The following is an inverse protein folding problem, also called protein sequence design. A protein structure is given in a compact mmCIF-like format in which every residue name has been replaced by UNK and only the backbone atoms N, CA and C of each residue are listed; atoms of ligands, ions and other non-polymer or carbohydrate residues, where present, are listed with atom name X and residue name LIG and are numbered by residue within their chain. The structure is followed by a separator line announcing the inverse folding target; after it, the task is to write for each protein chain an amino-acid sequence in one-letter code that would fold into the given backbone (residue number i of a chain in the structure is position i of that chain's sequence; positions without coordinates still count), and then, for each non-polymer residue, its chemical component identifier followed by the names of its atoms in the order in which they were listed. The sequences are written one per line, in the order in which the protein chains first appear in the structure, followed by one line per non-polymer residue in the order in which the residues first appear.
data_IF_418145032512
#
_entry.id   IF_418145032512
#
_cell.length_a   1.000
_cell.length_b   1.000
_cell.length_c   1.000
_cell.angle_alpha   90.00
_cell.angle_beta   90.00
_cell.angle_gamma   90.00
#
_symmetry.space_group_name_H-M   'P 1'
#
loop_
_entity.id
_entity.type
_entity.pdbx_description
1 polymer ?
#
# COMPACT_ATOMS: atom_id res chain seq x y z
N UNK A 1 -41.84 20.12 -13.30
CA UNK A 1 -41.85 19.51 -12.13
C UNK A 1 -40.30 19.09 -12.33
N UNK A 2 -39.49 19.30 -11.26
CA UNK A 2 -38.06 19.14 -11.65
C UNK A 2 -37.38 17.35 -11.66
N UNK A 3 -36.82 17.35 -12.72
CA UNK A 3 -35.53 16.49 -12.89
C UNK A 3 -34.44 16.63 -12.12
N UNK A 4 -34.37 16.39 -10.93
CA UNK A 4 -33.05 16.91 -10.04
C UNK A 4 -32.51 15.72 -9.24
N UNK A 5 -33.29 14.34 -9.40
CA UNK A 5 -32.85 13.16 -8.08
C UNK A 5 -31.18 12.75 -8.71
N UNK A 6 -31.24 12.48 -10.09
CA UNK A 6 -30.30 11.40 -10.57
C UNK A 6 -28.88 12.20 -10.58
N UNK A 7 -28.64 13.55 -10.23
CA UNK A 7 -27.02 14.22 -9.79
C UNK A 7 -26.79 13.91 -8.66
N UNK A 8 -27.40 14.12 -7.69
CA UNK A 8 -27.30 13.96 -6.21
C UNK A 8 -27.65 12.86 -6.00
N UNK A 9 -28.02 11.68 -6.08
CA UNK A 9 -27.95 10.31 -6.28
C UNK A 9 -26.48 10.17 -6.72
N UNK A 10 -26.12 10.26 -7.92
CA UNK A 10 -24.62 10.15 -8.51
C UNK A 10 -23.66 10.37 -7.84
N UNK A 11 -23.91 12.32 -7.13
CA UNK A 11 -22.81 12.58 -6.19
C UNK A 11 -22.67 12.12 -4.65
N UNK A 12 -24.03 11.54 -4.12
CA UNK A 12 -23.84 10.63 -2.98
C UNK A 12 -23.57 9.00 -3.18
N UNK A 13 -23.54 8.25 -4.41
CA UNK A 13 -22.67 6.87 -4.47
C UNK A 13 -21.18 7.58 -4.59
N UNK A 14 -20.64 8.60 -5.26
CA UNK A 14 -19.41 8.90 -5.16
C UNK A 14 -18.52 9.03 -3.82
N UNK A 15 -19.92 9.51 -2.91
CA UNK A 15 -18.91 9.80 -1.42
C UNK A 15 -19.65 8.11 -0.87
N UNK A 16 -18.49 7.25 -1.19
CA UNK A 16 -18.44 6.46 -0.01
C UNK A 16 -18.20 6.65 1.42
N UNK A 17 -19.13 7.00 1.94
CA UNK A 17 -19.26 7.01 3.48
C UNK A 17 -18.45 6.83 4.33
N UNK A 18 -18.18 5.64 4.46
CA UNK A 18 -17.71 4.08 5.14
C UNK A 18 -16.07 4.12 4.72
N UNK A 19 -16.18 4.29 3.64
CA UNK A 19 -14.66 4.38 2.97
C UNK A 19 -13.74 5.48 3.46
N UNK A 20 -14.63 6.67 3.96
CA UNK A 20 -14.19 8.05 4.06
C UNK A 20 -14.19 7.73 6.12
N UNK A 21 -14.77 7.43 6.19
CA UNK A 21 -14.73 6.98 7.70
C UNK A 21 -13.62 5.73 7.92
N UNK A 22 -13.39 4.96 7.52
CA UNK A 22 -12.51 4.33 7.74
C UNK A 22 -11.43 4.62 7.55
N UNK A 23 -10.62 5.93 6.30
CA UNK A 23 -9.61 6.30 6.41
C UNK A 23 -9.31 7.43 7.26
N UNK A 24 -10.36 8.21 7.91
CA UNK A 24 -10.64 9.27 9.07
C UNK A 24 -10.71 8.53 10.40
N UNK A 25 -10.51 7.27 10.86
CA UNK A 25 -10.67 6.09 12.36
C UNK A 25 -9.49 7.09 13.00
N UNK A 26 -10.72 7.47 14.22
CA UNK A 26 -9.38 7.97 15.06
C UNK A 26 -10.14 7.25 16.96
N UNK A 27 -9.01 6.76 17.64
CA UNK A 27 -9.55 6.60 18.40
C UNK A 27 -7.80 6.40 19.74
N UNK A 28 -8.69 6.02 20.62
CA UNK A 28 -7.49 5.48 22.16
C UNK A 28 -6.62 4.88 21.14
N UNK A 29 -5.14 4.76 22.28
CA UNK A 29 -4.55 3.36 21.83
C UNK A 29 -5.18 2.29 22.42
N UNK A 30 -6.03 2.17 23.46
CA UNK A 30 -6.23 0.73 23.39
C UNK A 30 -7.43 0.38 22.19
N UNK A 31 -7.85 0.81 21.58
CA UNK A 31 -8.56 0.45 20.18
C UNK A 31 -7.77 0.42 19.08
N UNK A 32 -6.66 0.58 18.96
CA UNK A 32 -5.82 0.50 18.38
C UNK A 32 -5.12 -1.36 18.74
N UNK A 33 -5.36 -1.62 19.88
CA UNK A 33 -4.74 -3.06 20.56
C UNK A 33 -5.97 -3.43 20.37
N UNK A 34 -6.67 -2.90 20.36
CA UNK A 34 -8.28 -4.22 19.88
C UNK A 34 -8.30 -4.40 18.49
N UNK A 35 -8.40 -3.25 17.62
CA UNK A 35 -8.10 -3.54 15.87
C UNK A 35 -6.88 -4.53 15.44
N UNK A 36 -5.60 -4.55 16.41
CA UNK A 36 -4.75 -5.46 16.18
C UNK A 36 -4.69 -6.96 16.51
N UNK A 37 -5.91 -6.92 17.66
CA UNK A 37 -6.08 -8.10 18.27
C UNK A 37 -7.14 -9.18 17.54
N UNK A 38 -8.26 -8.15 16.81
CA UNK A 38 -8.80 -8.82 15.59
C UNK A 38 -8.26 -8.78 14.50
N UNK A 39 -7.26 -8.30 13.85
CA UNK A 39 -6.27 -8.42 12.56
C UNK A 39 -5.25 -7.78 12.86
N UNK A 40 -4.62 -8.69 13.62
CA UNK A 40 -3.09 -9.01 13.11
C UNK A 40 -2.40 -8.35 12.06
N UNK A 41 -2.68 -8.24 10.91
CA UNK A 41 -2.43 -7.82 9.58
C UNK A 41 -2.30 -6.19 9.73
N UNK A 42 -2.44 -5.43 10.49
CA UNK A 42 -2.25 -3.93 10.61
C UNK A 42 -1.09 -3.67 11.12
N UNK A 43 -0.19 -4.77 12.27
CA UNK A 43 0.87 -4.43 12.95
C UNK A 43 2.00 -5.05 11.71
N UNK A 44 1.67 -5.44 9.94
CA UNK A 44 2.55 -6.28 9.15
C UNK A 44 3.75 -4.87 9.22
N UNK A 45 4.92 -5.24 8.40
CA UNK A 45 6.00 -5.36 8.26
C UNK A 45 6.52 -4.44 7.01
N UNK A 46 6.89 -3.53 6.80
CA UNK A 46 7.33 -2.52 5.29
C UNK A 46 6.79 -3.54 4.38
N UNK A 47 7.99 -4.68 4.72
CA UNK A 47 8.07 -5.75 3.41
C UNK A 47 6.66 -6.42 3.50
N UNK A 48 5.88 -7.41 4.47
CA UNK A 48 4.69 -8.21 4.42
C UNK A 48 3.75 -7.11 3.58
N UNK A 49 3.69 -5.75 4.13
CA UNK A 49 2.76 -5.07 3.18
C UNK A 49 3.31 -4.98 1.99
N UNK A 50 4.18 -4.25 1.72
CA UNK A 50 4.70 -4.63 -0.34
C UNK A 50 4.56 -5.89 -0.54
N UNK A 51 4.74 -7.22 -0.39
CA UNK A 51 4.53 -8.50 -0.50
C UNK A 51 3.34 -8.67 -0.64
N UNK A 52 2.20 -8.22 0.52
CA UNK A 52 0.99 -8.68 -0.19
C UNK A 52 0.03 -7.50 -0.79
N UNK A 53 0.31 -6.50 -0.77
CA UNK A 53 0.30 -5.66 -2.27
C UNK A 53 0.39 -6.02 -3.17
N UNK A 54 1.71 -6.39 -3.55
CA UNK A 54 1.82 -7.14 -5.03
C UNK A 54 0.82 -8.29 -5.37
N UNK A 55 0.75 -8.95 -4.31
CA UNK A 55 0.58 -10.31 -4.49
C UNK A 55 -1.77 -10.16 -4.56
N UNK A 56 -2.12 -8.70 -4.47
CA UNK A 56 -3.26 -8.61 -4.21
C UNK A 56 -3.73 -8.27 -5.62
N UNK A 57 -3.28 -7.97 -6.60
CA UNK A 57 -3.31 -7.80 -8.54
C UNK A 57 -3.30 -9.20 -8.70
N UNK A 58 -2.92 -10.12 -8.55
CA UNK A 58 -3.03 -11.48 -9.18
C UNK A 58 -1.52 -11.77 -9.35
N UNK A 59 -1.53 -13.39 -9.81
CA UNK A 59 -0.47 -13.86 -10.73
C UNK A 59 -0.57 -14.35 -11.26
N UNK A 60 -0.03 -15.17 -12.82
CA UNK A 60 0.00 -15.87 -14.08
C UNK A 60 1.19 -16.41 -13.80
N UNK A 61 0.83 -17.89 -14.16
CA UNK A 61 1.97 -18.70 -14.36
C UNK A 61 1.62 -19.38 -15.51
N UNK A 62 2.84 -19.12 -15.99
CA UNK A 62 3.58 -19.62 -17.66
C UNK A 62 4.79 -20.56 -17.98
N UNK A 63 4.99 -21.31 -18.43
CA UNK A 63 6.14 -22.31 -19.35
C UNK A 63 7.10 -21.44 -19.67
N UNK A 64 8.16 -20.90 -19.85
CA UNK A 64 8.83 -20.20 -21.39
C UNK A 64 10.36 -21.14 -20.36
N UNK A 65 11.21 -21.76 -21.96
CA UNK A 65 12.18 -22.43 -22.01
C UNK A 65 12.63 -23.92 -20.85
N UNK A 66 11.20 -24.53 -20.52
CA UNK A 66 10.47 -25.21 -19.58
C UNK A 66 11.08 -24.73 -18.20
N UNK A 67 11.09 -23.51 -18.03
CA UNK A 67 11.34 -22.60 -16.64
C UNK A 67 9.84 -22.20 -16.33
N UNK A 68 9.28 -22.60 -15.56
CA UNK A 68 7.99 -22.28 -14.68
C UNK A 68 8.41 -20.50 -14.20
N UNK A 69 7.73 -19.65 -14.58
CA UNK A 69 7.54 -18.22 -14.49
C UNK A 69 6.52 -17.50 -14.00
N UNK A 70 6.57 -17.49 -12.90
CA UNK A 70 5.42 -16.58 -12.42
C UNK A 70 5.43 -15.46 -12.70
N UNK A 71 4.39 -14.83 -13.42
CA UNK A 71 3.89 -13.17 -13.88
C UNK A 71 3.16 -12.28 -12.60
N UNK A 72 3.61 -11.29 -12.02
CA UNK A 72 3.07 -10.39 -11.07
C UNK A 72 2.08 -8.91 -11.92
N UNK A 73 1.01 -9.18 -12.09
CA UNK A 73 0.01 -8.77 -12.80
C UNK A 73 0.58 -6.89 -12.35
N UNK A 74 0.50 -6.97 -10.84
CA UNK A 74 1.03 -5.65 -9.92
C UNK A 74 1.97 -4.54 -11.42
N UNK A 75 2.80 -5.43 -12.00
CA UNK A 75 3.64 -5.00 -12.71
C UNK A 75 3.01 -3.97 -14.21
N UNK A 76 1.93 -4.60 -14.75
CA UNK A 76 1.04 -4.46 -15.61
C UNK A 76 0.36 -2.48 -15.32
N UNK A 77 0.58 -2.62 -14.42
CA UNK A 77 -0.05 -1.44 -14.41
C UNK A 77 -1.47 -1.11 -14.46
N UNK A 78 -2.60 -2.15 -14.89
CA UNK A 78 -3.37 -2.15 -15.20
C UNK A 78 -4.47 -1.08 -14.68
N UNK A 79 -4.69 -0.66 -13.78
CA UNK A 79 -5.45 0.03 -12.67
C UNK A 79 -5.05 1.47 -13.32
N UNK A 80 -3.76 1.89 -13.93
CA UNK A 80 -3.86 3.40 -14.61
C UNK A 80 -3.46 3.25 -16.03
N UNK A 81 -4.38 2.22 -16.80
CA UNK A 81 -4.07 1.78 -18.00
C UNK A 81 -2.74 1.11 -19.01
N UNK A 82 -2.10 1.23 -17.95
CA UNK A 82 -0.44 0.24 -18.79
C UNK A 82 0.24 1.35 -18.61
N UNK A 83 0.29 2.57 -18.24
CA UNK A 83 1.10 3.56 -18.42
C UNK A 83 2.15 3.23 -18.11
N UNK A 84 2.84 2.98 -17.38
CA UNK A 84 3.95 2.24 -16.37
C UNK A 84 4.24 0.66 -16.89
N UNK A 85 3.59 -0.16 -17.61
CA UNK A 85 3.87 -1.54 -18.09
C UNK A 85 4.59 -1.80 -17.88
N UNK A 86 5.48 -2.46 -17.28
CA UNK A 86 6.81 -3.90 -17.40
C UNK A 86 6.89 -4.81 -18.15
N UNK A 87 7.34 -4.90 -19.45
CA UNK A 87 7.19 -5.99 -20.28
C UNK A 87 9.01 -6.59 -20.22
N UNK A 88 8.79 -7.57 -20.68
CA UNK A 88 10.03 -8.87 -20.72
C UNK A 88 11.53 -8.76 -19.40
N UNK A 89 10.72 -8.24 -18.56
CA UNK A 89 11.21 -8.41 -17.07
C UNK A 89 10.60 -9.45 -15.87
N UNK A 90 9.81 -10.44 -16.43
CA UNK A 90 9.18 -11.18 -15.60
C UNK A 90 10.35 -12.01 -14.66
N UNK A 91 11.54 -12.54 -15.43
CA UNK A 91 12.53 -12.97 -14.28
C UNK A 91 13.10 -12.37 -13.30
N UNK A 92 13.89 -11.23 -13.58
CA UNK A 92 14.13 -10.11 -12.94
C UNK A 92 12.82 -9.88 -11.49
N UNK A 93 12.14 -9.60 -12.16
CA UNK A 93 10.68 -9.07 -10.67
C UNK A 93 10.72 -10.16 -10.32
N UNK A 94 10.35 -11.17 -10.83
CA UNK A 94 10.27 -12.76 -9.60
C UNK A 94 11.19 -12.73 -8.67
N UNK A 95 12.32 -12.45 -9.37
CA UNK A 95 13.66 -12.66 -8.31
C UNK A 95 13.35 -11.53 -7.23
N UNK A 96 13.33 -9.71 -7.72
CA UNK A 96 12.65 -9.26 -6.87
C UNK A 96 12.00 -9.49 -5.73
N UNK A 97 10.70 -10.16 -6.26
CA UNK A 97 9.19 -10.06 -5.43
C UNK A 97 9.92 -11.92 -4.55
N UNK A 98 10.48 -12.09 -4.89
CA UNK A 98 11.19 -13.51 -3.93
C UNK A 98 12.00 -12.80 -2.82
N UNK A 99 12.76 -11.92 -2.65
CA UNK A 99 13.40 -11.03 -1.96
C UNK A 99 12.71 -10.41 -0.85
N UNK A 100 11.33 -9.51 -1.50
CA UNK A 100 10.61 -9.08 -0.57
C UNK A 100 9.57 -10.10 0.46
N UNK A 101 9.44 -11.51 -0.30
CA UNK A 101 8.74 -12.84 0.11
C UNK A 101 9.84 -13.12 1.42
N UNK A 102 11.05 -13.27 1.16
CA UNK A 102 12.06 -13.73 2.04
C UNK A 102 12.10 -12.74 3.35
N UNK A 103 12.21 -10.91 3.09
CA UNK A 103 12.20 -10.48 3.92
C UNK A 103 11.17 -10.62 4.69
N UNK A 104 9.52 -10.73 4.29
CA UNK A 104 8.29 -10.65 4.86
C UNK A 104 7.87 -11.98 5.90
N UNK A 105 8.50 -13.16 5.60
CA UNK A 105 9.03 -14.39 6.00
C UNK A 105 9.95 -14.08 7.61
N UNK A 106 11.09 -12.72 7.76
CA UNK A 106 11.54 -12.60 8.75
C UNK A 106 12.89 -13.57 8.77
N UNK A 107 13.35 -13.96 7.41
CA UNK A 107 14.59 -14.72 7.27
C UNK A 107 16.08 -13.96 7.11
N UNK A 108 15.75 -13.16 7.86
CA UNK A 108 17.24 -12.18 8.14
C UNK A 108 17.26 -11.40 6.82
N UNK A 109 16.77 -11.20 5.93
CA UNK A 109 16.41 -10.18 4.68
C UNK A 109 16.30 -8.54 4.82
N UNK A 110 15.52 -8.83 6.21
CA UNK A 110 15.02 -7.67 6.52
C UNK A 110 15.77 -6.06 6.63
N UNK A 111 16.97 -6.40 7.09
CA UNK A 111 17.90 -5.39 7.30
C UNK A 111 18.56 -5.30 5.88
N UNK A 112 18.65 -5.91 4.38
CA UNK A 112 19.74 -5.78 3.66
C UNK A 112 19.11 -4.70 2.61
N UNK A 113 20.24 -4.31 2.48
CA UNK A 113 19.51 -2.86 0.77
C UNK A 113 19.59 -3.41 -0.38
N UNK A 114 18.35 -3.52 -1.07
CA UNK A 114 17.90 -3.90 -2.38
C UNK A 114 18.64 -2.72 -3.52
N UNK A 115 19.62 -3.50 -4.13
CA UNK A 115 20.20 -2.98 -5.26
C UNK A 115 19.98 -2.81 -6.53
N UNK A 116 18.95 -2.41 -7.13
CA UNK A 116 18.51 -2.40 -8.31
C UNK A 116 19.42 -2.17 -9.59
N UNK A 117 20.76 -2.72 -9.93
CA UNK A 117 21.58 -2.79 -10.92
C UNK A 117 21.01 -3.35 -12.01
N UNK A 118 21.50 -2.63 -12.91
CA UNK A 118 21.42 -3.07 -14.90
C UNK A 118 21.53 -2.03 -15.87
N UNK A 119 21.74 -2.00 -16.99
CA UNK A 119 21.76 -1.28 -18.09
C UNK A 119 21.00 -0.08 -18.25
N UNK A 120 20.84 1.24 -18.80
CA UNK A 120 20.47 1.88 -18.66
C UNK A 120 18.86 1.26 -19.75
N UNK A 121 17.98 2.08 -19.35
CA UNK A 121 16.60 1.41 -20.00
C UNK A 121 15.58 0.40 -19.31
N UNK A 122 17.05 -0.09 -18.63
CA UNK A 122 15.81 -1.16 -17.73
C UNK A 122 14.67 -1.30 -16.64
N UNK A 123 14.40 -0.11 -16.99
CA UNK A 123 12.93 -0.14 -15.79
C UNK A 123 12.72 0.00 -14.31
N UNK A 124 14.17 0.69 -13.63
CA UNK A 124 14.44 0.32 -12.73
C UNK A 124 13.72 1.66 -11.93
N UNK A 125 13.31 2.72 -11.91
CA UNK A 125 13.38 4.09 -11.81
C UNK A 125 11.77 3.65 -11.81
N UNK A 126 11.14 3.21 -12.79
CA UNK A 126 9.75 2.63 -12.93
C UNK A 126 9.44 1.43 -12.43
N UNK A 127 10.26 0.20 -12.04
CA UNK A 127 9.65 -0.51 -10.91
C UNK A 127 9.65 0.34 -9.63
N UNK A 128 10.23 1.25 -9.03
CA UNK A 128 10.06 1.92 -7.96
C UNK A 128 9.32 2.89 -7.68
N UNK A 129 8.57 3.78 -8.96
CA UNK A 129 7.61 4.37 -9.17
C UNK A 129 6.35 3.91 -8.87
N UNK A 130 6.25 2.32 -9.99
CA UNK A 130 5.35 1.60 -9.55
C UNK A 130 4.51 1.43 -8.05
N UNK A 131 6.08 0.74 -7.32
CA UNK A 131 5.80 0.35 -6.03
C UNK A 131 5.45 0.92 -4.85
N UNK A 132 6.28 2.73 -5.23
CA UNK A 132 5.77 4.18 -4.54
C UNK A 132 3.83 4.33 -4.83
N UNK A 133 3.42 4.09 -5.95
CA UNK A 133 2.04 4.35 -6.37
C UNK A 133 1.23 3.66 -5.86
N UNK A 134 1.66 2.22 -5.75
CA UNK A 134 0.83 0.91 -5.60
C UNK A 134 0.54 0.77 -3.93
N UNK A 135 1.97 1.46 -3.28
CA UNK A 135 1.23 1.30 -1.86
C UNK A 135 0.59 2.78 -1.34
N UNK A 136 0.35 3.65 -2.29
CA UNK A 136 -0.37 4.78 -1.87
C UNK A 136 -1.73 3.90 -2.36
N UNK A 137 -2.02 3.61 -3.67
CA UNK A 137 -3.47 2.87 -3.58
C UNK A 137 -3.64 2.07 -2.40
N UNK A 138 -3.27 1.04 -2.63
CA UNK A 138 -3.48 0.18 -1.17
C UNK A 138 -3.03 0.53 0.71
N UNK A 139 -2.87 1.28 0.71
CA UNK A 139 -3.36 1.93 1.99
C UNK A 139 -4.13 2.63 2.20
N UNK A 140 -5.19 2.61 0.86
CA UNK A 140 -6.69 3.06 0.64
C UNK A 140 -7.74 1.66 0.86
N UNK A 141 -7.12 0.53 1.14
CA UNK A 141 -7.71 -0.17 0.66
C UNK A 141 -8.12 -1.00 1.67
N UNK A 142 -9.07 -1.61 2.56
CA UNK A 142 -9.41 -2.47 4.23
C UNK A 142 -7.90 -3.02 4.64
N UNK A 143 -7.43 -4.01 3.01
CA UNK A 143 -6.20 -4.90 3.67
C UNK A 143 -5.25 -4.13 3.81
N UNK A 144 -5.01 -2.93 3.37
CA UNK A 144 -3.79 -2.26 3.45
C UNK A 144 -3.50 -0.90 4.74
N UNK A 145 -4.63 -0.95 5.40
CA UNK A 145 -4.76 -0.23 6.27
C UNK A 145 -3.95 0.42 7.12
N UNK A 146 -3.37 1.45 6.94
CA UNK A 146 -2.15 2.16 7.94
C UNK A 146 -2.95 3.21 9.35
N UNK A 147 -2.25 3.28 9.78
CA UNK A 147 -2.37 3.86 11.20
C UNK A 147 -0.98 4.47 11.70
N UNK A 148 -1.55 5.91 12.09
CA UNK A 148 -0.49 7.15 12.47
C UNK A 148 -1.18 7.13 13.81
N UNK A 149 -0.24 8.32 14.92
CA UNK A 149 -0.58 8.37 16.00
C UNK A 149 -0.55 10.13 16.21
N UNK A 150 -1.32 10.70 16.31
CA UNK A 150 -1.13 12.24 16.66
C UNK A 150 -1.54 12.35 18.52
N UNK A 151 -0.10 13.28 18.82
CA UNK A 151 0.04 13.85 19.84
C UNK A 151 -0.68 14.66 20.36
N UNK A 152 -1.72 14.28 21.05
CA UNK A 152 -2.71 15.06 22.16
C UNK A 152 -1.97 16.06 23.31
N UNK A 153 -1.58 17.24 22.89
CA UNK A 153 -1.01 17.50 24.38
C UNK A 153 -2.17 18.16 25.79
N UNK A 154 -1.70 17.47 27.22
CA UNK A 154 -2.53 18.21 28.03
C UNK A 154 -2.99 19.69 27.83
N UNK A 155 -4.05 20.21 28.22
CA UNK A 155 -3.96 22.17 28.29
C UNK A 155 -3.07 22.70 29.37
N UNK A 156 -2.55 21.99 30.20
CA UNK A 156 -1.43 22.82 31.13
C UNK A 156 -0.56 22.98 30.25
N UNK A 157 -0.07 22.11 29.30
CA UNK A 157 1.67 22.52 28.65
C UNK A 157 1.10 23.28 27.49
N UNK A 158 -0.07 23.84 27.10
CA UNK A 158 -0.38 25.00 25.73
C UNK A 158 0.59 26.18 25.46
N UNK A 159 0.99 26.41 26.70
CA UNK A 159 2.14 27.61 27.25
C UNK A 159 3.89 27.36 26.41
N UNK A 160 3.44 25.84 26.24
CA UNK A 160 5.05 25.53 25.54
C UNK A 160 5.03 25.79 23.49
N UNK A 161 3.75 25.67 23.65
CA UNK A 161 3.35 24.84 22.07
C UNK A 161 2.62 26.10 21.07
N UNK A 162 2.99 27.06 21.50
CA UNK A 162 2.45 28.34 20.42
C UNK A 162 1.11 28.68 20.63
N UNK A 163 0.17 27.99 21.44
CA UNK A 163 -1.61 27.72 20.91
C UNK A 163 -1.99 26.13 19.91
N UNK A 164 -1.06 25.27 19.44
CA UNK A 164 -1.25 24.13 18.76
C UNK A 164 -1.42 22.87 20.02
N UNK A 165 -2.36 22.31 20.21
CA UNK A 165 -2.32 21.13 21.22
C UNK A 165 -2.62 20.08 20.21
N UNK A 166 -2.36 19.21 18.95
CA UNK A 166 -2.55 18.28 18.02
C UNK A 166 -1.31 18.63 17.48
N UNK A 167 -0.40 17.60 17.20
CA UNK A 167 0.61 17.01 16.52
C UNK A 167 0.34 15.91 16.15
N UNK A 168 -0.03 15.85 14.33
CA UNK A 168 -0.14 15.07 13.84
C UNK A 168 1.51 14.18 13.19
N UNK A 169 1.38 13.30 13.30
CA UNK A 169 2.88 12.23 12.82
C UNK A 169 3.07 11.36 11.75
#
# INVERSE_FOLDING_TARGET
MFMSSTLVDRIASLQDRKRYEDLHWTGSFEDYLELVRRNPRVARTAYERLYDMILSFGTEEYVDNKKKITRYRFFQDELRGGRDAIFGLDIPLMRLVNVLKAAALRYGTERRIILLHGPVGSSKSTIVRLLKKGLEDYSRTPEGALYTYEWVLPEQLRHLTAGQEVYPS
#
